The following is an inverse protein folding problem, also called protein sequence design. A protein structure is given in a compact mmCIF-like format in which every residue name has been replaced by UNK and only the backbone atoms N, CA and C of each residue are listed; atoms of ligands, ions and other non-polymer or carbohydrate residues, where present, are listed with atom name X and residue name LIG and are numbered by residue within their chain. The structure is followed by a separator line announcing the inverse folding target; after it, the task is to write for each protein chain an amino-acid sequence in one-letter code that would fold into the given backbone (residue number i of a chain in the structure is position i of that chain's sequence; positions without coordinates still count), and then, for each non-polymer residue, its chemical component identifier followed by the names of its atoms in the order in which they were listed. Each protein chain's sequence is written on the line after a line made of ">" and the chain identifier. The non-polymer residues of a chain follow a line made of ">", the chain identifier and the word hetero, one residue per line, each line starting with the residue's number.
data_IF_810916353756
#
_entry.id   IF_810916353756
#
_cell.length_a   1.000
_cell.length_b   1.000
_cell.length_c   1.000
_cell.angle_alpha   90.00
_cell.angle_beta   90.00
_cell.angle_gamma   90.00
#
_symmetry.space_group_name_H-M   'P 1'
#
loop_
_entity.id
_entity.type
_entity.pdbx_description
1 polymer ?
#
# COMPACT_ATOMS: atom_id res chain seq x y z
N UNK A 1 29.63 -12.92 -22.83
CA UNK A 1 30.07 -11.41 -23.09
C UNK A 1 29.20 -11.21 -21.62
N UNK A 2 30.36 -10.58 -20.52
CA UNK A 2 29.03 -10.13 -18.97
C UNK A 2 29.07 -8.68 -19.33
N UNK A 3 27.82 -8.24 -19.80
CA UNK A 3 27.17 -7.07 -19.89
C UNK A 3 27.15 -6.56 -18.57
N UNK A 4 27.70 -5.20 -17.78
CA UNK A 4 27.89 -5.03 -16.32
C UNK A 4 26.29 -4.13 -16.35
N UNK A 5 25.31 -4.64 -15.48
CA UNK A 5 24.23 -3.57 -15.46
C UNK A 5 24.25 -2.18 -15.17
N UNK A 6 23.90 -1.36 -15.42
CA UNK A 6 23.82 0.02 -15.04
C UNK A 6 23.37 0.36 -13.47
N UNK A 7 23.49 0.68 -12.44
CA UNK A 7 23.18 0.64 -10.99
C UNK A 7 22.02 2.26 -11.80
N UNK A 8 20.85 2.48 -10.46
CA UNK A 8 20.07 3.33 -10.78
C UNK A 8 20.30 5.04 -10.75
N UNK A 9 21.67 5.08 -10.63
CA UNK A 9 22.47 6.04 -10.74
C UNK A 9 23.43 6.86 -12.01
N UNK A 10 23.14 6.44 -13.19
CA UNK A 10 24.08 7.00 -14.46
C UNK A 10 23.43 8.24 -15.32
N UNK A 11 24.20 9.30 -14.89
CA UNK A 11 23.87 9.90 -16.17
C UNK A 11 24.20 10.10 -17.33
N UNK A 12 24.32 9.33 -18.56
CA UNK A 12 24.83 8.96 -19.33
C UNK A 12 24.28 9.06 -20.37
N UNK A 13 24.84 10.65 -21.56
CA UNK A 13 23.33 10.38 -22.05
C UNK A 13 23.59 9.77 -23.56
N UNK A 14 23.81 8.62 -23.10
CA UNK A 14 23.58 7.55 -24.22
C UNK A 14 23.45 6.39 -23.47
N UNK A 15 21.86 5.86 -22.64
CA UNK A 15 21.83 4.94 -22.49
C UNK A 15 21.24 3.80 -23.38
N UNK A 16 22.09 2.70 -23.66
CA UNK A 16 21.88 1.48 -24.11
C UNK A 16 22.43 0.81 -23.19
N UNK A 17 20.45 0.50 -22.55
CA UNK A 17 20.51 -0.41 -21.61
C UNK A 17 20.70 -1.97 -21.91
N UNK A 18 22.09 -2.01 -21.55
CA UNK A 18 22.13 -3.79 -21.84
C UNK A 18 22.38 -4.41 -20.40
N UNK A 19 21.01 -4.64 -19.95
CA UNK A 19 21.31 -4.55 -18.15
C UNK A 19 21.22 -6.08 -17.61
N UNK A 20 20.54 -6.87 -18.91
CA UNK A 20 20.13 -8.39 -18.27
C UNK A 20 19.95 -9.18 -19.50
N UNK A 21 20.58 -9.31 -20.48
CA UNK A 21 20.60 -10.35 -21.49
C UNK A 21 20.92 -11.45 -20.57
N UNK A 22 20.98 -12.08 -19.57
CA UNK A 22 21.08 -13.39 -19.00
C UNK A 22 19.64 -13.55 -18.02
N UNK A 23 18.67 -12.69 -17.76
CA UNK A 23 17.55 -12.71 -17.29
C UNK A 23 16.20 -12.87 -18.13
N UNK A 24 16.75 -12.03 -19.71
CA UNK A 24 15.71 -11.98 -20.61
C UNK A 24 15.69 -12.78 -22.16
N UNK A 25 17.25 -13.26 -22.34
CA UNK A 25 17.54 -14.26 -23.44
C UNK A 25 16.29 -15.01 -24.28
N UNK A 26 15.61 -15.27 -22.84
CA UNK A 26 14.66 -16.31 -22.82
C UNK A 26 13.44 -15.60 -23.73
N UNK A 27 13.20 -14.62 -23.07
CA UNK A 27 11.58 -13.58 -23.65
C UNK A 27 11.29 -13.79 -25.14
N UNK A 28 10.26 -13.61 -25.84
CA UNK A 28 9.88 -13.14 -27.16
C UNK A 28 10.28 -11.81 -26.93
N UNK A 29 9.84 -10.68 -26.04
CA UNK A 29 10.17 -9.37 -26.55
C UNK A 29 11.14 -8.88 -25.42
N UNK A 30 12.28 -8.28 -25.74
CA UNK A 30 12.55 -7.39 -24.90
C UNK A 30 12.30 -5.70 -25.56
N UNK A 31 11.42 -5.16 -24.69
CA UNK A 31 11.72 -3.37 -24.83
C UNK A 31 12.62 -2.25 -24.41
N UNK A 32 12.30 -1.12 -24.58
CA UNK A 32 12.97 -0.27 -24.02
C UNK A 32 12.42 1.16 -24.36
N UNK A 33 11.82 1.97 -23.65
CA UNK A 33 11.02 3.25 -24.07
C UNK A 33 11.66 4.13 -23.06
N UNK A 34 12.20 5.40 -23.61
CA UNK A 34 12.59 6.46 -22.84
C UNK A 34 11.06 7.77 -22.95
N UNK A 35 11.21 7.97 -21.77
CA UNK A 35 9.80 9.05 -21.28
C UNK A 35 10.77 10.49 -20.95
N UNK A 36 10.64 11.78 -21.61
CA UNK A 36 10.94 12.79 -21.73
C UNK A 36 9.89 13.51 -21.65
N UNK A 37 10.12 14.72 -20.72
CA UNK A 37 9.30 15.47 -19.89
C UNK A 37 8.71 15.99 -21.35
N UNK A 38 8.82 15.97 -22.25
CA UNK A 38 8.77 17.21 -23.66
C UNK A 38 7.33 15.98 -24.37
N UNK A 39 7.89 14.62 -24.22
CA UNK A 39 7.50 13.17 -25.15
C UNK A 39 6.01 12.80 -24.58
N UNK A 40 5.46 13.05 -24.72
CA UNK A 40 3.94 12.40 -24.52
C UNK A 40 4.41 10.51 -24.60
N UNK A 41 4.59 9.70 -23.16
CA UNK A 41 4.98 8.59 -22.83
C UNK A 41 3.83 7.56 -22.85
N UNK A 42 3.54 7.37 -24.50
CA UNK A 42 1.78 6.84 -24.66
C UNK A 42 2.11 5.57 -24.61
N UNK A 43 1.15 4.71 -25.00
CA UNK A 43 0.45 3.82 -25.02
C UNK A 43 1.41 2.54 -25.18
N UNK A 44 2.17 1.24 -24.49
CA UNK A 44 2.70 0.08 -24.94
C UNK A 44 2.10 -0.94 -25.14
N UNK A 45 2.29 -1.64 -26.27
CA UNK A 45 1.97 -2.67 -26.25
C UNK A 45 3.29 -4.16 -26.36
N UNK A 46 2.91 -4.88 -25.30
CA UNK A 46 4.04 -5.77 -24.93
C UNK A 46 3.31 -7.65 -25.73
N UNK A 47 4.20 -8.13 -26.53
CA UNK A 47 3.57 -9.59 -26.35
C UNK A 47 4.74 -9.80 -26.19
N UNK A 48 4.11 -11.02 -25.34
CA UNK A 48 4.93 -12.75 -24.89
C UNK A 48 4.86 -13.91 -26.19
N UNK A 49 4.44 -13.53 -27.10
CA UNK A 49 4.25 -14.47 -28.36
C UNK A 49 4.01 -15.96 -27.88
N UNK A 50 5.32 -16.84 -28.37
CA UNK A 50 5.16 -18.13 -28.07
C UNK A 50 5.80 -18.49 -26.48
N UNK A 51 6.50 -17.55 -26.21
CA UNK A 51 7.29 -17.80 -24.58
C UNK A 51 6.42 -17.63 -23.78
N UNK A 52 5.62 -17.02 -23.58
CA UNK A 52 4.17 -16.10 -22.29
C UNK A 52 5.31 -15.16 -21.82
N UNK A 53 6.31 -15.36 -21.95
CA UNK A 53 7.23 -14.08 -21.10
C UNK A 53 7.56 -12.82 -22.34
N UNK A 54 7.58 -11.60 -21.63
CA UNK A 54 7.99 -10.37 -21.94
C UNK A 54 8.31 -9.42 -21.26
N UNK A 55 9.04 -8.37 -21.50
CA UNK A 55 9.60 -6.77 -20.86
C UNK A 55 9.52 -5.73 -21.66
N UNK A 56 8.95 -4.72 -20.39
CA UNK A 56 9.45 -3.30 -20.75
C UNK A 56 10.54 -2.59 -19.64
N UNK A 57 11.94 -2.01 -20.11
CA UNK A 57 12.06 -1.23 -19.13
C UNK A 57 11.92 0.21 -19.62
N UNK A 58 11.41 0.84 -18.61
CA UNK A 58 11.10 2.47 -18.93
C UNK A 58 11.95 3.32 -18.04
N UNK A 59 12.84 4.12 -18.92
CA UNK A 59 13.78 5.51 -18.36
C UNK A 59 12.91 6.69 -18.39
N UNK A 60 13.08 7.40 -17.41
CA UNK A 60 12.65 8.42 -17.18
C UNK A 60 14.14 9.67 -16.33
N UNK A 61 14.18 10.38 -17.58
CA UNK A 61 15.48 11.61 -17.26
C UNK A 61 14.96 12.72 -17.21
N UNK A 62 14.61 12.64 -15.11
CA UNK A 62 14.49 14.43 -14.73
C UNK A 62 15.16 14.29 -13.22
N UNK A 63 15.11 15.44 -12.83
CA UNK A 63 15.95 15.44 -11.56
C UNK A 63 14.76 14.68 -10.14
N UNK A 64 13.61 14.61 -10.30
CA UNK A 64 12.69 13.61 -9.81
C UNK A 64 11.97 12.66 -10.49
N UNK A 65 12.66 11.80 -10.57
CA UNK A 65 12.32 10.49 -12.06
C UNK A 65 11.09 10.06 -11.42
N UNK A 66 10.00 10.02 -11.60
CA UNK A 66 8.92 9.61 -11.88
C UNK A 66 8.39 9.32 -13.01
N UNK A 67 7.72 8.06 -13.40
CA UNK A 67 6.20 7.88 -13.90
C UNK A 67 5.10 7.42 -13.63
N UNK A 68 4.07 7.65 -13.98
CA UNK A 68 2.58 7.38 -13.48
C UNK A 68 2.26 6.36 -14.90
N UNK A 69 1.63 4.88 -13.98
CA UNK A 69 1.11 3.99 -14.73
C UNK A 69 -0.36 4.54 -14.55
N UNK A 70 -0.94 4.54 -15.72
CA UNK A 70 -2.56 5.28 -15.83
C UNK A 70 -3.41 3.89 -15.76
N UNK A 71 -3.25 3.12 -16.78
CA UNK A 71 -3.93 1.93 -17.26
C UNK A 71 -3.30 0.92 -17.51
N UNK A 72 -3.86 -0.49 -17.44
CA UNK A 72 -3.48 -1.50 -17.63
C UNK A 72 -4.73 -2.42 -18.49
N UNK A 73 -4.35 -2.78 -19.77
CA UNK A 73 -4.84 -4.01 -20.06
C UNK A 73 -4.46 -4.95 -20.36
N UNK A 74 -4.42 -5.85 -19.28
CA UNK A 74 -4.20 -6.99 -19.57
C UNK A 74 -5.01 -8.25 -20.00
N UNK A 75 -4.83 -9.39 -21.46
CA UNK A 75 -5.41 -10.18 -21.52
C UNK A 75 -5.72 -10.77 -20.33
N UNK A 76 -6.88 -12.39 -21.61
CA UNK A 76 -7.65 -12.95 -20.24
C UNK A 76 -7.26 -13.71 -19.27
N UNK A 77 -5.76 -14.23 -19.03
CA UNK A 77 -4.45 -14.51 -18.56
C UNK A 77 -3.13 -14.13 -18.10
N UNK A 78 -2.82 -12.98 -17.37
CA UNK A 78 -1.74 -12.12 -17.72
C UNK A 78 -1.50 -11.70 -15.95
N UNK A 79 0.24 -11.43 -15.52
CA UNK A 79 0.50 -11.22 -14.55
C UNK A 79 1.56 -9.78 -14.75
N UNK A 80 1.00 -8.79 -14.38
CA UNK A 80 2.95 -7.73 -14.82
C UNK A 80 2.98 -7.33 -13.80
N UNK A 81 4.39 -7.86 -13.35
CA UNK A 81 5.40 -7.36 -12.26
C UNK A 81 6.18 -6.07 -12.47
N UNK A 82 6.02 -5.46 -11.55
CA UNK A 82 6.66 -4.16 -11.78
C UNK A 82 7.62 -3.91 -10.86
N UNK A 83 8.98 -4.03 -11.37
CA UNK A 83 10.29 -4.36 -10.60
C UNK A 83 11.52 -2.53 -10.63
N UNK A 84 11.91 -2.07 -9.73
CA UNK A 84 13.16 -0.78 -9.53
C UNK A 84 14.28 -1.21 -9.94
N UNK A 85 14.72 -0.72 -11.05
CA UNK A 85 15.46 -1.34 -11.87
C UNK A 85 15.66 -2.22 -12.99
N UNK A 86 16.50 -3.30 -12.83
CA UNK A 86 16.14 -4.64 -13.99
C UNK A 86 15.75 -5.80 -13.40
N UNK A 87 15.57 -6.90 -13.49
CA UNK A 87 14.68 -7.76 -13.92
C UNK A 87 15.69 -8.62 -12.38
N UNK A 88 14.72 -9.15 -11.78
CA UNK A 88 15.84 -10.30 -10.47
C UNK A 88 14.80 -11.60 -10.68
N UNK A 89 15.57 -12.64 -10.60
CA UNK A 89 15.10 -14.20 -10.77
C UNK A 89 14.53 -14.00 -9.30
N UNK A 90 15.02 -13.36 -7.83
CA UNK A 90 14.67 -13.97 -7.00
C UNK A 90 13.84 -12.55 -6.25
N UNK A 91 13.19 -12.16 -7.19
CA UNK A 91 11.78 -10.87 -7.19
C UNK A 91 12.53 -10.09 -5.79
N UNK A 92 13.79 -9.46 -5.43
CA UNK A 92 14.29 -8.58 -4.40
C UNK A 92 14.20 -7.23 -4.57
N UNK A 93 13.51 -7.03 -5.96
CA UNK A 93 13.44 -5.61 -6.14
C UNK A 93 12.33 -5.14 -7.17
N UNK A 94 11.46 -6.29 -6.68
CA UNK A 94 10.09 -6.49 -7.15
C UNK A 94 8.96 -5.00 -6.10
N UNK A 95 8.07 -4.11 -7.07
CA UNK A 95 7.85 -3.07 -6.12
C UNK A 95 6.63 -3.73 -5.68
N UNK A 96 5.63 -4.17 -7.05
CA UNK A 96 4.04 -4.47 -6.95
C UNK A 96 3.84 -5.00 -8.17
N UNK A 97 2.76 -6.21 -8.10
CA UNK A 97 2.28 -7.01 -9.33
C UNK A 97 0.46 -6.97 -9.50
N UNK A 98 0.60 -6.71 -10.90
CA UNK A 98 -0.80 -6.47 -11.26
C UNK A 98 -1.20 -7.38 -12.14
N UNK A 99 -2.51 -8.48 -11.97
CA UNK A 99 -3.11 -9.68 -12.33
C UNK A 99 -4.37 -9.48 -12.93
N UNK A 100 -4.52 -9.98 -14.00
CA UNK A 100 -5.79 -10.44 -14.33
C UNK A 100 -7.34 -11.07 -14.14
N UNK A 101 -6.56 -12.14 -13.17
CA UNK A 101 -7.77 -13.66 -12.94
C UNK A 101 -7.79 -12.80 -11.36
N UNK A 102 -8.82 -12.93 -10.62
CA UNK A 102 -9.06 -13.15 -9.15
C UNK A 102 -9.65 -12.00 -8.60
N UNK A 103 -10.60 -11.06 -9.84
CA UNK A 103 -11.43 -10.04 -9.31
C UNK A 103 -10.19 -8.51 -8.86
N UNK A 104 -9.88 -8.72 -8.47
CA UNK A 104 -8.64 -6.98 -8.82
C UNK A 104 -9.31 -5.99 -9.55
N UNK A 105 -10.01 -5.11 -9.17
CA UNK A 105 -9.92 -4.18 -10.34
C UNK A 105 -8.78 -3.54 -10.11
N UNK A 106 -8.53 -3.71 -11.42
CA UNK A 106 -6.97 -3.00 -11.53
C UNK A 106 -7.27 -0.97 -11.60
N UNK A 107 -8.49 -0.82 -11.59
CA UNK A 107 -8.88 0.18 -12.15
C UNK A 107 -8.68 0.77 -10.52
N UNK A 108 -9.04 0.43 -9.58
CA UNK A 108 -8.92 0.56 -8.20
C UNK A 108 -7.47 0.91 -7.52
N UNK A 109 -6.38 0.74 -8.48
CA UNK A 109 -4.85 0.41 -8.27
C UNK A 109 -4.28 1.70 -9.08
N UNK A 110 -5.05 1.88 -10.38
CA UNK A 110 -4.24 2.63 -11.09
C UNK A 110 -4.84 4.16 -10.64
N UNK A 111 -4.60 6.06 -11.23
CA UNK A 111 -3.28 5.81 -11.56
C UNK A 111 -2.20 5.23 -10.83
N UNK A 112 -1.15 4.58 -10.77
CA UNK A 112 0.25 4.31 -9.75
C UNK A 112 1.43 5.62 -9.98
N UNK A 113 1.86 5.78 -8.96
CA UNK A 113 3.21 6.22 -9.44
C UNK A 113 4.49 5.86 -9.36
N UNK A 114 5.25 5.74 -9.98
CA UNK A 114 6.43 4.55 -9.74
C UNK A 114 7.62 5.79 -9.61
N UNK A 115 8.61 5.43 -8.69
CA UNK A 115 9.80 5.78 -8.54
C UNK A 115 11.20 5.58 -8.97
N UNK A 116 12.49 6.41 -9.09
CA UNK A 116 13.45 5.60 -9.86
C UNK A 116 13.84 6.10 -11.12
N UNK A 117 14.92 5.81 -11.52
CA UNK A 117 15.18 6.18 -13.13
C UNK A 117 15.01 5.12 -13.96
N UNK A 118 15.16 3.87 -13.64
CA UNK A 118 14.79 2.93 -14.55
C UNK A 118 13.91 2.24 -13.89
N UNK A 119 12.71 1.32 -14.74
CA UNK A 119 12.09 0.05 -14.26
C UNK A 119 12.15 -0.77 -15.00
N UNK A 120 11.73 -1.98 -14.77
CA UNK A 120 11.33 -3.24 -15.80
C UNK A 120 9.83 -3.84 -15.10
N UNK A 121 9.11 -3.56 -16.50
CA UNK A 121 7.89 -3.95 -16.76
C UNK A 121 7.79 -5.71 -17.00
N UNK A 122 7.31 -7.02 -16.41
CA UNK A 122 7.80 -8.20 -16.80
C UNK A 122 6.28 -8.81 -16.64
N UNK A 123 5.67 -8.93 -18.24
CA UNK A 123 4.68 -9.37 -18.80
C UNK A 123 4.78 -11.07 -18.53
N UNK A 124 4.07 -11.77 -17.73
CA UNK A 124 3.45 -13.25 -17.99
C UNK A 124 2.51 -13.69 -18.45
N UNK A 125 2.55 -13.72 -19.81
CA UNK A 125 0.90 -14.24 -20.26
C UNK A 125 0.93 -14.00 -21.74
N UNK A 126 0.02 -13.26 -22.36
CA UNK A 126 -0.04 -13.41 -23.92
C UNK A 126 0.15 -11.94 -24.55
N UNK A 127 -0.65 -11.04 -24.14
CA UNK A 127 0.03 -9.26 -24.17
C UNK A 127 -0.64 -8.17 -23.45
N UNK A 128 0.13 -7.41 -23.24
CA UNK A 128 -0.82 -6.29 -22.17
C UNK A 128 -0.29 -4.60 -22.71
N UNK A 129 -1.24 -3.96 -22.78
CA UNK A 129 -1.08 -2.72 -23.16
C UNK A 129 -1.41 -2.08 -21.95
N UNK A 130 -0.13 -1.28 -21.79
CA UNK A 130 -0.01 -0.31 -21.01
C UNK A 130 -0.01 1.09 -21.18
N UNK A 131 -0.41 1.51 -20.21
CA UNK A 131 -0.44 3.32 -20.77
C UNK A 131 0.24 4.31 -19.31
N UNK A 132 1.25 4.87 -20.10
CA UNK A 132 2.11 5.85 -19.13
C UNK A 132 1.33 7.31 -19.04
N UNK A 133 1.64 8.15 -18.20
CA UNK A 133 1.82 9.19 -18.47
C UNK A 133 2.73 10.14 -17.15
N UNK A 134 3.50 11.43 -17.70
CA UNK A 134 4.36 12.16 -16.86
C UNK A 134 3.78 13.34 -15.62
N UNK A 135 2.21 13.19 -16.23
CA UNK A 135 1.04 14.51 -15.20
C UNK A 135 0.94 13.91 -14.09
N UNK A 136 1.43 14.55 -13.02
CA UNK A 136 1.61 14.02 -11.64
C UNK A 136 -0.22 14.15 -10.83
N UNK A 137 -0.89 15.43 -11.42
CA UNK A 137 -2.20 15.27 -11.14
C UNK A 137 -3.31 14.27 -11.37
N UNK A 138 -3.01 13.57 -12.14
CA UNK A 138 -3.90 12.30 -12.60
C UNK A 138 -3.70 11.26 -11.33
N UNK A 139 -2.29 11.02 -10.82
CA UNK A 139 -2.32 10.20 -9.44
C UNK A 139 -2.61 11.25 -8.11
N UNK A 140 -2.63 12.29 -7.97
CA UNK A 140 -2.28 13.07 -6.63
C UNK A 140 -3.74 13.36 -7.02
N UNK A 141 -4.40 14.25 -7.29
CA UNK A 141 -5.88 15.11 -7.30
C UNK A 141 -6.89 14.20 -7.66
N UNK A 142 -7.98 14.91 -6.98
CA UNK A 142 -9.22 13.83 -7.40
C UNK A 142 -9.50 12.69 -6.70
N UNK A 143 -8.54 11.97 -6.53
CA UNK A 143 -8.76 10.45 -5.81
C UNK A 143 -10.08 10.05 -5.11
N UNK A 144 -10.35 9.07 -5.90
CA UNK A 144 -11.72 8.60 -5.45
C UNK A 144 -11.68 8.04 -4.50
N UNK A 145 -12.60 7.41 -3.91
CA UNK A 145 -13.25 6.51 -2.85
C UNK A 145 -12.56 5.00 -3.63
N UNK A 146 -12.24 4.49 -2.48
CA UNK A 146 -12.14 2.93 -3.03
C UNK A 146 -10.38 2.90 -3.68
N UNK A 147 -9.55 3.94 -3.69
CA UNK A 147 -8.12 4.35 -4.56
C UNK A 147 -7.26 3.63 -3.00
N UNK A 148 -6.44 2.40 -4.22
CA UNK A 148 -5.48 1.67 -3.09
C UNK A 148 -4.21 1.83 -3.91
N UNK A 149 -3.39 2.44 -3.36
CA UNK A 149 -1.80 2.69 -3.70
C UNK A 149 -0.97 3.11 -2.65
N UNK A 150 0.18 2.70 -3.68
CA UNK A 150 1.49 3.32 -2.56
C UNK A 150 2.12 4.21 -2.32
N UNK A 151 2.99 4.85 -1.56
CA UNK A 151 4.24 5.42 -2.09
C UNK A 151 5.70 5.12 -1.71
N UNK A 152 6.78 5.21 -1.66
CA UNK A 152 7.86 4.92 -1.64
C UNK A 152 8.99 5.76 -1.87
N UNK A 153 10.43 5.62 -1.61
CA UNK A 153 11.33 6.39 -1.57
C UNK A 153 11.65 6.35 -2.86
N UNK A 154 12.55 6.58 -3.71
CA UNK A 154 13.06 7.15 -5.07
C UNK A 154 13.97 6.26 -5.40
N UNK A 155 14.61 5.55 -4.99
CA UNK A 155 15.22 4.20 -4.86
C UNK A 155 15.02 3.48 -4.34
N UNK A 156 14.30 3.10 -3.74
CA UNK A 156 13.28 2.06 -2.71
C UNK A 156 13.37 0.94 -3.16
N UNK A 157 14.45 -0.15 -3.22
CA UNK A 157 14.24 -1.84 -3.18
C UNK A 157 15.20 -1.35 -4.76
N UNK A 158 16.10 -0.99 -4.55
CA UNK A 158 17.55 -0.39 -5.59
C UNK A 158 18.49 -1.76 -5.74
N UNK A 159 18.13 -2.17 -4.86
CA UNK A 159 19.33 -3.40 -4.57
C UNK A 159 20.68 -2.88 -3.49
N UNK A 160 20.85 -1.94 -3.48
CA UNK A 160 21.97 -1.41 -2.69
C UNK A 160 21.29 -0.36 -1.98
N UNK A 161 21.55 0.57 -0.33
CA UNK A 161 21.23 1.34 -0.09
C UNK A 161 21.73 3.10 -0.82
N UNK A 162 20.91 3.92 -1.00
CA UNK A 162 21.32 4.79 -2.11
C UNK A 162 21.13 6.44 -0.88
N UNK A 163 21.89 7.57 -1.33
CA UNK A 163 22.21 9.02 -0.87
C UNK A 163 20.64 9.33 -1.40
N UNK A 164 20.12 8.87 -2.25
CA UNK A 164 18.91 10.39 -2.64
C UNK A 164 18.16 9.33 -2.49
N UNK A 165 17.50 9.40 -1.54
CA UNK A 165 16.49 8.43 -0.93
C UNK A 165 15.02 9.35 -0.86
N UNK A 166 15.05 10.50 -0.38
CA UNK A 166 14.00 12.22 -0.46
C UNK A 166 13.27 11.72 -1.06
N UNK A 167 11.78 12.02 -0.50
CA UNK A 167 10.87 11.56 -1.29
C UNK A 167 9.58 12.95 -0.64
N UNK A 168 8.70 13.50 -1.51
CA UNK A 168 7.67 13.91 -1.09
C UNK A 168 6.37 13.71 -1.76
N UNK A 169 5.50 12.81 -1.42
CA UNK A 169 4.31 12.17 -1.63
C UNK A 169 3.12 13.14 -1.21
N UNK A 170 1.62 13.28 -1.94
CA UNK A 170 0.73 13.53 -1.30
C UNK A 170 -0.71 12.88 -2.59
N UNK A 171 -1.47 12.85 -1.90
CA UNK A 171 -2.95 12.96 -2.45
C UNK A 171 -3.84 13.51 -1.85
N UNK A 172 -4.66 13.86 -2.76
CA UNK A 172 -6.11 14.76 -2.71
C UNK A 172 -7.53 14.49 -2.88
N UNK A 173 -8.33 14.24 -1.70
CA UNK A 173 -9.50 13.99 -2.09
C UNK A 173 -10.48 15.17 -2.45
N UNK A 174 -11.56 14.65 -3.14
CA UNK A 174 -13.00 15.86 -3.11
C UNK A 174 -13.36 15.95 -1.88
N UNK A 175 -14.23 14.91 -1.44
CA UNK A 175 -14.57 14.42 0.14
C UNK A 175 -14.10 14.22 0.97
N UNK A 176 -14.01 14.66 2.20
CA UNK A 176 -13.78 14.10 3.27
C UNK A 176 -13.61 12.36 3.11
N UNK A 177 -12.06 11.25 3.16
CA UNK A 177 -12.13 10.08 3.25
C UNK A 177 -11.46 9.59 4.50
N UNK A 178 -11.34 8.25 4.86
CA UNK A 178 -10.43 8.25 5.90
C UNK A 178 -9.14 7.38 5.21
N UNK A 179 -8.28 7.77 5.10
CA UNK A 179 -6.75 7.08 4.84
C UNK A 179 -6.48 6.05 5.74
N UNK A 180 -6.87 5.03 5.27
CA UNK A 180 -6.58 3.93 5.75
C UNK A 180 -4.73 3.06 5.49
N UNK A 181 -3.64 3.53 5.77
CA UNK A 181 -2.17 3.13 5.41
C UNK A 181 -1.81 2.45 6.34
N UNK A 182 -0.62 1.83 5.49
CA UNK A 182 0.73 0.60 6.28
C UNK A 182 1.58 0.79 5.78
N UNK A 183 2.68 1.36 6.89
CA UNK A 183 4.45 1.50 6.90
C UNK A 183 4.77 0.19 6.48
N UNK A 184 5.43 -0.48 5.54
CA UNK A 184 5.93 -2.04 5.25
C UNK A 184 7.02 -1.64 5.79
N UNK A 185 8.39 -1.26 5.11
CA UNK A 185 9.47 -0.54 5.37
C UNK A 185 9.45 0.82 5.36
N UNK A 186 10.50 0.89 6.50
CA UNK A 186 10.82 2.37 6.47
C UNK A 186 12.29 2.31 7.37
N UNK A 187 13.46 2.88 6.72
CA UNK A 187 14.79 2.50 7.19
C UNK A 187 15.27 3.90 7.69
N UNK A 188 15.08 3.91 9.03
CA UNK A 188 14.87 5.09 9.81
C UNK A 188 16.35 5.92 10.57
N UNK A 189 17.34 4.92 9.73
CA UNK A 189 18.68 5.12 10.17
C UNK A 189 19.13 6.65 10.01
N UNK A 190 20.41 6.99 10.70
CA UNK A 190 21.35 7.66 10.51
C UNK A 190 20.43 9.77 10.77
N UNK A 191 19.24 9.23 11.27
CA UNK A 191 18.57 10.55 11.81
C UNK A 191 17.38 10.84 10.58
N UNK A 192 17.45 9.70 9.38
CA UNK A 192 16.47 10.26 8.41
C UNK A 192 14.86 9.97 9.55
N UNK A 193 14.19 10.67 8.71
CA UNK A 193 12.91 10.60 9.03
C UNK A 193 11.72 10.47 8.25
N UNK A 194 10.92 9.72 8.95
CA UNK A 194 9.49 9.56 7.73
C UNK A 194 8.22 10.38 8.40
N UNK A 195 7.47 11.28 7.81
CA UNK A 195 6.71 12.18 8.29
C UNK A 195 5.51 12.27 7.27
N UNK A 196 4.19 11.42 8.35
CA UNK A 196 2.92 11.93 7.55
C UNK A 196 1.67 12.75 7.93
N UNK A 197 1.55 13.36 7.28
CA UNK A 197 0.67 14.94 7.67
C UNK A 197 -0.96 14.50 6.93
N UNK A 198 -1.71 14.78 7.31
CA UNK A 198 -3.39 14.65 6.99
C UNK A 198 -4.07 15.75 7.61
N UNK A 199 -4.85 16.31 6.57
CA UNK A 199 -5.72 17.31 7.44
C UNK A 199 -6.84 17.21 6.40
N UNK A 200 -8.35 18.01 6.91
CA UNK A 200 -9.31 17.61 6.51
C UNK A 200 -9.95 18.82 6.26
N UNK A 201 -9.95 19.37 5.16
CA UNK A 201 -9.86 20.96 4.90
C UNK A 201 -8.48 21.62 5.93
N UNK A 202 -8.48 23.01 6.57
CA UNK A 202 -7.75 23.19 7.11
C UNK A 202 -7.52 22.63 8.43
N UNK A 203 -8.13 21.72 8.92
CA UNK A 203 -7.70 20.60 10.64
C UNK A 203 -6.56 20.17 10.51
N UNK A 204 -5.66 20.13 10.59
CA UNK A 204 -4.66 18.88 10.71
C UNK A 204 -5.67 17.94 11.80
N UNK A 205 -5.31 16.11 11.08
CA UNK A 205 -6.34 15.20 11.73
C UNK A 205 -5.20 14.23 12.03
N UNK A 206 -4.60 14.30 11.69
CA UNK A 206 -3.23 13.02 12.02
C UNK A 206 -1.56 13.91 11.61
N UNK A 207 -0.82 14.06 12.48
CA UNK A 207 0.48 14.32 12.27
C UNK A 207 1.62 13.51 12.84
N UNK A 208 2.35 12.82 12.79
CA UNK A 208 3.22 11.92 13.03
C UNK A 208 4.54 12.26 12.18
N UNK A 209 5.29 12.45 12.87
CA UNK A 209 7.36 11.62 12.34
C UNK A 209 7.74 10.63 13.48
N UNK A 210 8.41 9.78 12.27
CA UNK A 210 9.00 8.35 12.87
C UNK A 210 10.23 8.60 12.18
N UNK A 211 11.15 8.37 14.17
CA UNK A 211 12.63 8.32 14.08
C UNK A 211 13.03 7.20 14.30
N UNK A 212 14.29 6.77 14.45
CA UNK A 212 14.90 5.35 14.85
C UNK A 212 14.14 5.32 16.39
N UNK A 213 14.11 6.66 17.46
CA UNK A 213 13.92 6.12 18.54
C UNK A 213 12.43 6.17 19.04
N UNK A 214 11.70 6.61 17.79
CA UNK A 214 9.93 6.73 17.58
C UNK A 214 9.77 5.71 16.16
N UNK A 215 9.80 4.32 16.37
CA UNK A 215 9.64 3.88 14.74
C UNK A 215 8.34 3.75 14.47
N UNK A 216 7.61 3.24 13.26
CA UNK A 216 5.95 2.95 13.08
C UNK A 216 5.87 1.76 13.24
N UNK A 217 4.94 1.05 14.14
CA UNK A 217 4.41 0.24 14.02
C UNK A 217 4.29 -0.71 12.41
N UNK A 218 4.61 -1.42 11.67
CA UNK A 218 4.73 -2.01 10.60
C UNK A 218 3.95 -3.07 10.38
N UNK A 219 3.48 -3.92 11.75
CA UNK A 219 2.36 -4.96 11.91
C UNK A 219 0.72 -3.88 12.03
N UNK A 220 0.56 -2.95 11.65
CA UNK A 220 -1.03 -2.22 12.09
C UNK A 220 -0.90 -1.40 11.02
N UNK A 221 -2.30 -0.99 10.65
CA UNK A 221 -2.55 -0.36 9.77
C UNK A 221 -2.98 0.85 10.11
N UNK A 222 -2.88 2.18 10.17
CA UNK A 222 -3.05 3.84 10.43
C UNK A 222 -4.34 4.02 10.40
N UNK A 223 -5.26 4.50 10.51
CA UNK A 223 -6.34 5.32 10.02
C UNK A 223 -6.50 6.54 10.17
N UNK A 224 -7.16 7.67 9.23
CA UNK A 224 -6.90 9.00 9.82
C UNK A 224 -8.27 9.80 8.67
N UNK A 225 -8.52 10.59 9.27
CA UNK A 225 -10.06 11.39 8.59
C UNK A 225 -9.65 12.56 8.02
N UNK A 226 -9.21 12.66 6.69
CA UNK A 226 -9.13 13.69 5.95
C UNK A 226 -9.48 13.88 4.43
N UNK A 227 -9.18 15.25 3.84
CA UNK A 227 -8.75 15.26 2.09
C UNK A 227 -8.08 15.27 1.46
N UNK A 228 -6.74 15.16 2.28
CA UNK A 228 -5.06 15.56 1.93
C UNK A 228 -4.62 14.80 2.97
N UNK A 229 -3.54 14.06 2.04
CA UNK A 229 -2.08 13.13 3.26
C UNK A 229 -0.58 13.50 2.48
N UNK A 230 -0.07 13.80 2.88
CA UNK A 230 1.00 14.44 2.69
C UNK A 230 2.19 13.27 3.58
N UNK A 231 3.15 12.61 2.65
CA UNK A 231 4.03 12.18 2.77
C UNK A 231 5.57 12.62 2.61
N UNK A 232 6.36 12.70 3.64
CA UNK A 232 7.47 13.00 3.42
C UNK A 232 8.59 12.16 4.22
N UNK A 233 9.81 11.83 3.07
CA UNK A 233 10.86 10.71 3.71
C UNK A 233 11.94 11.70 3.70
N UNK A 234 12.69 12.03 4.47
CA UNK A 234 13.85 12.54 4.54
C UNK A 234 15.18 12.01 4.61
N UNK A 235 16.18 11.97 4.48
CA UNK A 235 17.49 11.31 4.65
C UNK A 235 17.89 12.34 5.63
N UNK A 236 19.33 12.08 6.27
CA UNK A 236 20.33 12.71 7.16
C UNK A 236 21.13 13.26 5.97
N UNK A 237 21.28 14.38 5.24
CA UNK A 237 22.54 14.92 4.38
C UNK A 237 23.10 13.73 3.77
N UNK A 238 23.11 12.73 2.62
CA UNK A 238 23.59 12.17 1.80
C UNK A 238 24.13 10.74 2.58
N UNK A 239 23.36 10.29 4.00
CA UNK A 239 23.62 8.82 4.45
C UNK A 239 22.83 8.18 3.35
N UNK A 240 23.54 6.58 2.98
CA UNK A 240 22.87 5.67 2.66
C UNK A 240 21.18 4.90 3.49
N UNK A 241 20.09 5.08 2.68
CA UNK A 241 19.78 4.26 3.29
C UNK A 241 18.63 3.40 2.07
N UNK A 242 17.44 2.14 2.86
CA UNK A 242 17.07 1.52 1.68
C UNK A 242 15.35 2.44 1.38
N UNK A 243 15.76 3.44 2.58
CA UNK A 243 14.22 4.30 2.03
C UNK A 243 13.05 3.80 2.77
N UNK A 244 11.99 4.21 1.92
CA UNK A 244 10.54 3.48 2.83
C UNK A 244 9.66 2.96 1.70
N UNK A 245 8.62 2.18 1.92
CA UNK A 245 7.16 1.94 1.36
C UNK A 245 6.34 1.52 2.34
N UNK A 246 5.27 2.07 1.79
CA UNK A 246 3.90 2.30 2.64
C UNK A 246 2.57 2.15 1.54
N UNK A 247 1.71 1.18 2.04
CA UNK A 247 0.61 1.20 1.43
C UNK A 247 -0.59 2.06 1.88
N UNK A 248 -1.24 2.31 0.95
CA UNK A 248 -2.79 3.14 1.54
C UNK A 248 -4.02 2.66 0.87
N UNK A 249 -5.15 3.34 0.79
CA UNK A 249 -6.72 2.77 0.58
C UNK A 249 -7.04 4.14 1.04
N UNK A 250 -7.97 4.48 0.22
CA UNK A 250 -9.33 5.66 0.60
C UNK A 250 -10.32 4.79 1.30
N UNK A 251 -10.93 5.32 2.43
CA UNK A 251 -12.01 4.75 2.56
C UNK A 251 -13.29 5.71 2.58
N UNK A 252 -14.34 4.85 2.44
CA UNK A 252 -15.78 5.98 2.39
C UNK A 252 -15.70 6.77 3.97
N UNK A 253 -15.97 7.76 4.11
CA UNK A 253 -15.92 8.56 5.29
C UNK A 253 -17.55 8.61 5.67
N UNK A 254 -18.20 8.89 4.84
CA UNK A 254 -19.94 8.05 4.95
C UNK A 254 -19.90 6.70 5.30
N UNK A 255 -19.40 6.01 4.82
CA UNK A 255 -19.56 4.60 5.02
C UNK A 255 -19.49 3.89 6.55
N UNK A 256 -19.15 5.08 7.71
CA UNK A 256 -19.14 5.32 9.08
C UNK A 256 -20.62 5.78 9.42
N UNK A 257 -21.65 6.10 8.46
CA UNK A 257 -23.12 6.03 8.90
C UNK A 257 -23.57 4.96 8.51
N UNK A 258 -23.07 4.00 7.93
CA UNK A 258 -23.77 2.42 7.45
C UNK A 258 -22.83 1.45 7.75
N UNK A 259 -22.61 1.48 9.05
CA UNK A 259 -21.83 0.32 9.52
C UNK A 259 -23.25 -0.37 10.19
N UNK A 260 -24.59 0.28 9.73
CA UNK A 260 -25.78 -0.40 9.92
C UNK A 260 -25.81 -1.94 9.36
N UNK A 261 -25.25 -2.33 9.23
CA UNK A 261 -25.63 -4.06 9.20
C UNK A 261 -26.43 -4.43 10.38
N UNK A 262 -27.98 -4.62 10.40
CA UNK A 262 -28.29 -4.95 12.20
C UNK A 262 -28.16 -6.33 12.51
N UNK A 263 -27.71 -7.51 11.38
CA UNK A 263 -27.15 -8.79 12.21
C UNK A 263 -25.74 -8.59 12.14
N UNK A 264 -25.28 -7.15 12.24
CA UNK A 264 -23.37 -7.61 13.06
C UNK A 264 -23.42 -6.64 14.09
N UNK A 265 -24.39 -6.15 14.67
CA UNK A 265 -24.79 -5.47 15.98
C UNK A 265 -24.87 -6.18 17.03
N UNK A 266 -24.21 -5.90 18.08
CA UNK A 266 -24.26 -7.04 19.32
C UNK A 266 -24.64 -5.43 19.95
N UNK A 267 -26.09 -5.17 20.57
CA UNK A 267 -26.55 -4.28 21.92
C UNK A 267 -26.72 -4.77 22.88
N UNK A 268 -25.69 -5.42 23.58
CA UNK A 268 -25.31 -5.51 24.43
C UNK A 268 -24.19 -5.28 25.30
N UNK A 269 -24.55 -4.41 26.59
CA UNK A 269 -23.23 -4.11 27.29
C UNK A 269 -22.25 -5.20 28.12
N UNK A 270 -22.87 -6.06 28.73
CA UNK A 270 -21.79 -7.15 29.11
C UNK A 270 -21.42 -8.49 28.71
N UNK A 271 -20.65 -9.22 28.22
CA UNK A 271 -20.35 -10.21 27.98
C UNK A 271 -20.06 -11.50 28.49
N UNK A 272 -21.52 -12.08 28.81
CA UNK A 272 -22.18 -13.37 29.54
C UNK A 272 -22.37 -14.28 28.71
N UNK A 273 -22.42 -15.64 29.52
CA UNK A 273 -23.08 -16.88 28.15
C UNK A 273 -24.46 -16.52 27.46
N UNK A 274 -25.35 -15.96 28.25
CA UNK A 274 -26.79 -15.27 27.53
C UNK A 274 -26.37 -14.41 26.65
N UNK A 275 -25.73 -13.70 26.92
CA UNK A 275 -25.71 -11.92 26.17
C UNK A 275 -24.78 -12.32 25.01
N UNK A 276 -23.61 -13.61 25.30
CA UNK A 276 -22.67 -13.94 23.94
C UNK A 276 -23.72 -15.28 22.94
N UNK A 277 -25.31 -15.32 23.11
CA UNK A 277 -25.40 -16.28 22.70
C UNK A 277 -26.03 -15.24 21.59
N UNK A 278 -26.17 -13.72 21.59
CA UNK A 278 -26.76 -12.81 20.49
C UNK A 278 -25.63 -12.30 20.15
N UNK A 279 -24.15 -12.73 19.83
CA UNK A 279 -22.67 -12.31 19.49
C UNK A 279 -23.15 -12.78 18.09
N UNK A 280 -22.91 -11.52 16.94
CA UNK A 280 -22.87 -12.17 15.28
C UNK A 280 -21.57 -12.72 15.23
N UNK A 281 -21.41 -14.00 15.19
CA UNK A 281 -20.11 -15.06 15.17
C UNK A 281 -20.05 -15.31 13.54
N UNK A 282 -21.19 -14.63 12.25
CA UNK A 282 -20.72 -15.07 11.57
C UNK A 282 -20.03 -13.62 10.48
N UNK A 283 -20.01 -12.33 11.31
CA UNK A 283 -19.43 -11.10 11.01
C UNK A 283 -17.92 -10.76 11.20
N UNK A 284 -17.32 -10.47 9.93
CA UNK A 284 -16.16 -9.65 10.23
C UNK A 284 -15.79 -8.72 10.62
N UNK A 285 -17.03 -7.44 10.92
CA UNK A 285 -16.80 -6.45 11.40
C UNK A 285 -17.99 -6.71 12.10
N UNK A 286 -18.30 -6.03 13.07
CA UNK A 286 -18.85 -6.28 14.74
C UNK A 286 -19.59 -4.66 15.04
N UNK A 287 -20.36 -4.32 14.87
CA UNK A 287 -20.66 -3.15 15.66
C UNK A 287 -21.05 -3.31 17.18
N UNK A 288 -20.55 -2.62 18.58
CA UNK A 288 -21.30 -2.70 19.36
C UNK A 288 -20.18 -2.55 20.47
N UNK A 289 -20.62 -1.72 21.90
CA UNK A 289 -19.72 -1.17 22.94
C UNK A 289 -20.27 -2.56 24.00
N UNK A 290 -19.08 -3.33 24.02
CA UNK A 290 -19.37 -4.83 24.83
C UNK A 290 -18.13 -4.30 26.40
N UNK A 291 -18.54 -5.18 27.12
CA UNK A 291 -17.17 -5.25 29.12
C UNK A 291 -17.47 -6.60 29.26
N UNK A 292 -15.91 -7.12 29.28
CA UNK A 292 -16.00 -8.37 30.06
C UNK A 292 -15.18 -7.76 31.39
N UNK A 293 -15.90 -8.49 32.65
CA UNK A 293 -15.38 -8.01 33.36
C UNK A 293 -15.39 -9.86 34.75
N UNK A 294 -15.44 -9.10 36.24
CA UNK A 294 -15.18 -10.13 36.71
C UNK A 294 -16.93 -10.89 36.67
N UNK A 295 -18.20 -10.21 36.06
CA UNK A 295 -19.24 -11.22 35.99
C UNK A 295 -19.27 -12.23 34.56
N UNK A 296 -17.80 -12.30 33.92
CA UNK A 296 -17.63 -12.45 32.67
C UNK A 296 -18.12 -14.29 33.07
N UNK A 297 -18.95 -15.51 33.01
CA UNK A 297 -18.43 -16.70 33.08
C UNK A 297 -17.92 -17.55 31.48
N UNK A 298 -17.81 -17.09 30.79
CA UNK A 298 -17.04 -17.57 29.11
C UNK A 298 -15.96 -17.51 29.74
N UNK A 299 -15.02 -18.95 29.88
CA UNK A 299 -13.55 -18.62 29.54
C UNK A 299 -13.18 -18.46 28.53
N UNK A 300 -11.59 -18.56 28.27
CA UNK A 300 -10.86 -17.89 26.98
C UNK A 300 -11.01 -18.98 26.00
N UNK A 301 -11.26 -20.05 25.45
CA UNK A 301 -11.64 -20.98 24.52
C UNK A 301 -12.93 -20.59 23.88
N UNK A 302 -13.83 -20.56 24.65
CA UNK A 302 -15.19 -19.46 24.34
C UNK A 302 -15.44 -18.21 23.66
N UNK A 303 -14.34 -17.55 24.28
CA UNK A 303 -14.23 -16.35 23.92
C UNK A 303 -13.40 -15.95 22.32
N UNK A 304 -12.42 -17.22 22.61
CA UNK A 304 -11.88 -17.20 21.19
C UNK A 304 -12.48 -17.56 19.95
N UNK A 305 -13.50 -18.66 20.54
CA UNK A 305 -14.37 -19.48 19.29
C UNK A 305 -15.58 -18.09 19.28
N UNK A 306 -16.01 -17.53 20.13
CA UNK A 306 -16.57 -16.31 19.80
C UNK A 306 -16.62 -15.42 19.03
N UNK A 307 -15.34 -14.86 18.93
CA UNK A 307 -14.27 -13.60 18.12
C UNK A 307 -13.84 -14.36 17.20
N UNK A 308 -14.10 -15.54 16.79
CA UNK A 308 -13.00 -15.95 15.45
C UNK A 308 -13.01 -15.28 14.32
N UNK A 309 -14.02 -14.87 13.74
CA UNK A 309 -14.49 -14.08 12.70
C UNK A 309 -14.38 -12.67 12.51
N UNK A 310 -14.36 -12.26 14.02
CA UNK A 310 -14.54 -11.09 13.89
C UNK A 310 -13.09 -10.53 13.56
N UNK A 311 -13.07 -9.18 12.74
CA UNK A 311 -11.53 -9.04 12.63
C UNK A 311 -11.39 -7.02 12.61
N UNK A 312 -12.73 -6.65 12.50
CA UNK A 312 -13.28 -5.02 13.38
C UNK A 312 -14.01 -5.10 14.19
N UNK A 313 -13.76 -4.41 15.16
CA UNK A 313 -14.55 -4.26 16.06
C UNK A 313 -15.17 -2.33 16.21
N UNK A 314 -16.27 -2.04 15.78
CA UNK A 314 -16.72 -0.26 15.93
C UNK A 314 -17.39 -0.21 16.95
N UNK A 315 -16.75 0.24 17.60
CA UNK A 315 -17.57 0.88 19.02
C UNK A 315 -16.00 0.74 19.75
N UNK A 316 -16.73 -0.56 21.20
CA UNK A 316 -15.84 -0.07 22.72
C UNK A 316 -15.48 -1.59 23.33
N UNK A 317 -14.84 -2.18 23.54
CA UNK A 317 -14.57 -2.81 24.22
C UNK A 317 -13.60 -2.33 25.30
N UNK A 318 -14.34 -2.82 26.91
CA UNK A 318 -13.21 -2.68 28.43
C UNK A 318 -13.17 -4.33 28.66
N UNK A 319 -12.31 -4.43 29.01
CA UNK A 319 -11.50 -5.60 29.86
C UNK A 319 -11.31 -5.44 31.18
N UNK A 320 -11.98 -5.55 32.43
CA UNK A 320 -11.40 -4.93 33.86
C UNK A 320 -11.63 -6.41 34.88
N UNK A 321 -10.65 -6.30 36.11
CA UNK A 321 -10.97 -7.47 36.87
C UNK A 321 -11.39 -8.33 36.72
N UNK A 322 -11.12 -8.73 35.38
CA UNK A 322 -11.20 -10.36 35.09
C UNK A 322 -9.92 -11.83 35.66
N UNK A 323 -10.29 -12.65 35.54
CA UNK A 323 -9.58 -13.81 35.89
C UNK A 323 -8.22 -14.32 35.06
N UNK A 324 -8.44 -13.82 33.69
CA UNK A 324 -7.87 -13.96 32.45
C UNK A 324 -6.06 -13.99 32.36
N UNK A 325 -5.39 -14.86 32.26
CA UNK A 325 -3.93 -14.49 32.24
C UNK A 325 -3.42 -13.79 30.67
N UNK A 326 -4.45 -14.33 30.15
CA UNK A 326 -3.99 -13.40 28.39
C UNK A 326 -5.01 -13.28 27.94
N UNK A 327 -4.87 -12.23 26.68
CA UNK A 327 -6.43 -12.09 25.74
C UNK A 327 -6.27 -12.78 24.24
N UNK A 328 -5.61 -13.93 24.33
CA UNK A 328 -5.36 -15.06 22.82
C UNK A 328 -6.86 -15.11 22.27
N UNK A 329 -7.88 -14.56 23.18
CA UNK A 329 -9.38 -14.40 21.93
C UNK A 329 -9.11 -13.44 21.64
N UNK A 330 -8.57 -12.52 21.53
CA UNK A 330 -8.54 -10.94 20.12
C UNK A 330 -7.48 -11.43 19.92
N UNK A 331 -6.91 -12.69 19.74
CA UNK A 331 -6.00 -12.65 18.31
C UNK A 331 -6.12 -12.39 16.91
N UNK A 332 -7.20 -12.82 16.15
CA UNK A 332 -7.99 -12.48 15.04
C UNK A 332 -8.45 -11.51 14.92
N UNK A 333 -8.53 -10.20 15.96
CA UNK A 333 -8.87 -9.14 15.96
C UNK A 333 -7.59 -7.81 15.64
N UNK A 334 -8.05 -7.21 14.12
CA UNK A 334 -6.91 -6.96 13.72
C UNK A 334 -7.33 -4.76 13.29
N UNK A 335 -8.60 -4.70 14.41
CA UNK A 335 -8.97 -3.22 14.05
C UNK A 335 -9.73 -3.02 15.05
N UNK A 336 -9.35 -1.71 15.88
CA UNK A 336 -10.91 -0.92 16.46
C UNK A 336 -10.71 0.13 15.84
N UNK A 337 -12.41 0.68 15.86
CA UNK A 337 -13.10 1.87 15.05
C UNK A 337 -13.54 2.59 16.50
N UNK A 338 -13.63 3.67 16.38
CA UNK A 338 -14.11 4.47 17.25
C UNK A 338 -15.45 4.76 16.56
N UNK A 339 -16.89 4.79 17.56
CA UNK A 339 -18.25 5.03 16.95
C UNK A 339 -18.17 6.30 17.35
N UNK A 340 -18.31 7.23 16.01
CA UNK A 340 -18.79 8.67 16.41
C UNK A 340 -19.67 8.97 17.39
N UNK A 341 -20.58 8.01 17.57
CA UNK A 341 -21.98 8.35 17.92
C UNK A 341 -21.76 8.39 19.67
N UNK A 342 -20.56 7.92 20.02
CA UNK A 342 -20.42 7.38 21.49
C UNK A 342 -19.22 8.97 22.29
N UNK A 343 -20.12 10.31 22.06
CA UNK A 343 -19.72 11.07 23.19
C UNK A 343 -21.08 11.02 24.27
N UNK A 344 -20.71 9.93 25.01
CA UNK A 344 -21.33 10.01 26.55
C UNK A 344 -20.54 9.41 27.59
#
# INVERSE_FOLDING_TARGET
>A
MTVAALEPFYDTGSMLLFQDFENTKDFNEYQCLICYPEDVCDSVVINCGNTESAALSTITMSSQPAEYLKEIWLGDYGVLDVYMGRLTREKSNLITSYQSYGKINTSSYLPQKFQGTVRTYHLHGHSANLHFTLSPELFTNNVPVGRHGFFSSKFYKSGTPQKNQDSFDYIRTTDTVIFNFEITDADLAWGSTLNIWIRDKSVVTYNKTFTTSSPPNLLAPIMATGNYMEVSYKTNYGQLTNGYFMKFETLDSSGFRNYTNPSCEFNQTFLIQITAQKFPKICSTVCGHFIINENTDLNVEQLTELFKNMRILVGGLRISNTKFENLRFLAGLRRFVGDPRSFL
#
